data_IF_679164734780
#
_entry.id   IF_679164734780
#
_cell.length_a   1.000
_cell.length_b   1.000
_cell.length_c   1.000
_cell.angle_alpha   90.00
_cell.angle_beta   90.00
_cell.angle_gamma   90.00
#
_symmetry.space_group_name_H-M   'P 1'
#
loop_
_entity.id
_entity.type
_entity.pdbx_description
1 polymer ?
#
# COMPACT_ATOMS: atom_id res chain seq x y z
N UNK A 1 -7.24 -8.44 5.49
CA UNK A 1 -5.88 -8.11 4.67
C UNK A 1 -5.66 -6.81 4.97
N UNK A 2 -4.70 -5.66 5.02
CA UNK A 2 -4.44 -4.68 5.06
C UNK A 2 -3.00 -4.61 3.68
N UNK A 3 -3.33 -4.07 2.94
CA UNK A 3 -2.90 -3.61 1.64
C UNK A 3 -1.58 -2.39 1.96
N UNK A 4 -0.79 -2.06 1.35
CA UNK A 4 0.66 -1.32 1.95
C UNK A 4 0.90 -1.28 -0.08
N UNK A 5 1.32 -0.06 -0.23
CA UNK A 5 2.50 0.31 -1.26
C UNK A 5 3.95 0.81 -0.58
N UNK A 6 4.95 -0.77 -0.84
CA UNK A 6 5.87 -0.30 -0.74
C UNK A 6 7.55 -0.46 -1.75
N UNK A 7 8.57 -0.46 -1.39
CA UNK A 7 9.89 -0.58 -2.32
C UNK A 7 10.89 -1.16 -1.04
N UNK A 8 11.52 -2.16 -1.38
CA UNK A 8 12.48 -2.95 -0.48
C UNK A 8 13.69 -2.08 -0.18
N UNK A 9 13.96 -0.83 -0.81
CA UNK A 9 15.11 -0.18 -0.71
C UNK A 9 15.12 1.27 -1.80
N UNK A 10 15.61 2.24 -1.45
CA UNK A 10 15.51 3.12 -2.14
C UNK A 10 15.90 3.07 -3.87
N UNK A 11 15.18 3.86 -4.79
CA UNK A 11 14.95 3.49 -6.47
C UNK A 11 14.74 1.92 -6.66
N UNK A 12 14.46 1.00 -6.16
CA UNK A 12 13.82 -0.44 -6.19
C UNK A 12 12.21 -0.29 -6.91
N UNK A 13 11.93 -1.35 -7.49
CA UNK A 13 10.45 -1.57 -7.41
C UNK A 13 10.19 -1.62 -7.24
N UNK A 14 8.22 -0.55 -7.08
CA UNK A 14 7.45 -0.36 -6.45
C UNK A 14 6.67 -2.26 -6.09
N UNK A 15 6.04 -2.29 -4.81
CA UNK A 15 5.51 -3.39 -4.75
C UNK A 15 4.16 -3.27 -3.79
N UNK A 16 3.07 -4.51 -4.08
CA UNK A 16 2.17 -4.56 -3.04
C UNK A 16 1.99 -5.27 -2.06
N UNK A 17 1.82 -5.18 -1.02
CA UNK A 17 2.22 -6.02 0.13
C UNK A 17 0.83 -6.24 0.86
N UNK A 18 0.73 -6.94 1.74
CA UNK A 18 0.12 -7.65 2.93
C UNK A 18 0.86 -7.12 4.47
N UNK A 19 0.61 -6.93 5.26
CA UNK A 19 0.49 -6.77 6.37
C UNK A 19 0.44 -7.90 7.07
N UNK A 20 1.34 -9.01 7.59
CA UNK A 20 0.97 -10.37 8.58
C UNK A 20 0.61 -9.46 9.42
N UNK A 21 1.15 -8.68 10.82
CA UNK A 21 0.86 -8.78 11.79
C UNK A 21 0.83 -7.18 11.95
N UNK A 22 -0.27 -6.48 13.09
CA UNK A 22 -0.13 -5.44 13.48
C UNK A 22 0.63 -4.76 14.04
N UNK A 23 1.64 -5.65 14.85
CA UNK A 23 2.98 -5.22 15.84
C UNK A 23 4.02 -4.25 15.05
N UNK A 24 4.62 -3.66 16.26
CA UNK A 24 5.82 -3.22 16.37
C UNK A 24 7.06 -3.11 15.18
N UNK A 25 7.15 -5.38 15.47
CA UNK A 25 8.05 -5.81 14.51
C UNK A 25 7.41 -6.28 13.52
N UNK A 26 5.97 -5.92 13.28
CA UNK A 26 5.51 -6.16 11.75
C UNK A 26 6.22 -6.33 10.26
N UNK A 27 5.75 -7.62 9.97
CA UNK A 27 6.31 -8.01 8.47
C UNK A 27 5.26 -7.99 7.15
N UNK A 28 5.64 -7.55 6.11
CA UNK A 28 5.17 -7.40 5.08
C UNK A 28 5.17 -8.35 4.00
N UNK A 29 4.39 -8.94 3.39
CA UNK A 29 4.29 -10.57 2.35
C UNK A 29 4.20 -9.50 1.49
N UNK A 30 5.12 -9.83 0.41
CA UNK A 30 5.29 -9.03 -1.15
C UNK A 30 3.93 -10.08 -2.12
N UNK A 31 2.76 -9.89 -1.84
CA UNK A 31 2.35 -10.52 -2.65
C UNK A 31 2.28 -10.93 -3.73
N UNK A 32 3.14 -10.39 -4.81
CA UNK A 32 3.72 -10.94 -6.06
C UNK A 32 3.77 -11.96 -5.88
N UNK A 33 5.01 -12.06 -5.20
CA UNK A 33 6.44 -13.23 -4.62
C UNK A 33 5.72 -14.15 -4.15
N UNK A 34 4.85 -14.21 -3.36
CA UNK A 34 3.71 -15.14 -2.88
C UNK A 34 3.29 -16.12 -3.41
N UNK A 35 2.47 -15.24 -4.38
CA UNK A 35 1.80 -15.81 -5.29
C UNK A 35 2.11 -16.83 -6.35
N UNK A 36 3.65 -16.19 -6.64
CA UNK A 36 4.56 -17.17 -7.49
C UNK A 36 4.34 -18.19 -7.13
N UNK A 37 5.46 -18.31 -5.65
CA UNK A 37 5.44 -19.38 -4.86
C UNK A 37 4.30 -20.40 -4.58
N UNK A 38 3.12 -19.91 -4.28
CA UNK A 38 1.74 -20.74 -4.50
C UNK A 38 1.55 -21.15 -5.97
N UNK A 39 1.95 -20.27 -6.84
CA UNK A 39 1.41 -21.27 -8.45
C UNK A 39 2.44 -22.78 -8.26
N UNK A 40 4.27 -21.71 -8.34
CA UNK A 40 4.92 -23.05 -8.43
C UNK A 40 4.71 -24.32 -6.86
N UNK A 41 3.95 -24.35 -6.02
CA UNK A 41 3.87 -25.49 -5.42
C UNK A 41 2.73 -26.27 -5.95
N UNK A 42 1.99 -25.60 -6.69
CA UNK A 42 0.51 -26.12 -7.11
C UNK A 42 0.71 -26.98 -8.42
N UNK A 43 1.62 -26.29 -9.41
CA UNK A 43 2.12 -26.92 -10.88
C UNK A 43 3.37 -25.71 -11.02
N UNK A 44 4.66 -26.69 -10.77
CA UNK A 44 6.04 -26.02 -11.14
C UNK A 44 6.02 -25.63 -12.71
N UNK A 45 6.18 -24.03 -13.09
CA UNK A 45 6.09 -23.68 -14.40
C UNK A 45 6.92 -22.49 -13.99
N UNK A 46 7.84 -22.33 -15.18
CA UNK A 46 8.75 -21.22 -15.41
C UNK A 46 8.02 -20.19 -15.89
N UNK A 47 7.08 -20.07 -15.91
CA UNK A 47 6.13 -18.75 -15.95
C UNK A 47 5.66 -17.96 -14.78
N UNK A 48 5.58 -19.48 -13.68
CA UNK A 48 4.83 -19.06 -12.58
C UNK A 48 4.61 -17.28 -12.12
N UNK A 49 6.06 -16.80 -12.17
CA UNK A 49 6.64 -14.98 -11.52
C UNK A 49 5.84 -14.39 -12.40
N UNK A 50 5.44 -14.78 -14.03
CA UNK A 50 5.06 -13.76 -15.13
C UNK A 50 3.49 -13.55 -14.41
N UNK A 51 3.12 -15.02 -14.44
CA UNK A 51 1.52 -15.27 -14.21
C UNK A 51 1.35 -14.02 -12.85
N UNK A 52 2.38 -14.32 -11.61
CA UNK A 52 1.73 -13.88 -10.30
C UNK A 52 2.07 -12.00 -11.04
N UNK A 53 3.07 -11.60 -11.44
CA UNK A 53 3.14 -10.18 -11.05
C UNK A 53 1.80 -9.67 -12.58
N UNK A 54 1.14 -10.16 -13.29
CA UNK A 54 -0.16 -10.17 -14.37
C UNK A 54 -1.20 -10.06 -13.62
N UNK A 55 -1.28 -10.98 -12.28
CA UNK A 55 -2.73 -11.56 -11.60
C UNK A 55 -2.20 -10.16 -9.94
N UNK A 56 -0.98 -9.92 -9.84
CA UNK A 56 -0.46 -9.14 -8.75
C UNK A 56 0.60 -8.39 -9.15
N UNK A 57 0.28 -7.28 -9.65
CA UNK A 57 1.10 -5.68 -9.94
C UNK A 57 1.78 -5.16 -8.94
N UNK A 58 2.85 -4.83 -9.59
CA UNK A 58 3.40 -3.86 -8.22
C UNK A 58 2.95 -2.56 -8.58
N UNK A 59 1.61 -1.82 -8.90
CA UNK A 59 1.14 -0.86 -8.67
C UNK A 59 -0.27 -1.09 -8.09
N UNK A 60 -0.30 -0.31 -7.06
CA UNK A 60 -2.04 -0.53 -6.35
C UNK A 60 -3.22 -0.30 -6.89
N UNK A 61 -2.74 0.66 -7.73
CA UNK A 61 -3.68 1.45 -8.97
C UNK A 61 -4.02 0.35 -9.81
N UNK A 62 -3.06 -0.53 -10.54
CA UNK A 62 -3.55 -1.59 -11.25
C UNK A 62 -4.09 -2.33 -10.74
N UNK A 63 -4.01 -3.18 -9.67
CA UNK A 63 -4.12 -3.85 -8.44
C UNK A 63 -5.85 -3.33 -8.70
N UNK A 64 -5.94 -2.56 -8.35
CA UNK A 64 -7.69 -1.91 -8.02
C UNK A 64 -8.18 -2.10 -9.23
N UNK A 65 -7.78 -1.41 -10.65
CA UNK A 65 -8.72 -1.53 -11.91
C UNK A 65 -8.84 -2.80 -12.81
N UNK A 66 -8.27 -4.15 -12.00
CA UNK A 66 -8.66 -5.31 -12.92
C UNK A 66 -9.77 -5.87 -12.54
N UNK A 67 -10.75 -5.28 -11.97
CA UNK A 67 -12.37 -5.50 -11.94
C UNK A 67 -12.51 -6.86 -11.02
N UNK A 68 -13.39 -7.83 -10.74
CA UNK A 68 -13.95 -8.71 -10.07
C UNK A 68 -12.99 -9.68 -10.18
N UNK A 69 -12.73 -10.72 -8.78
CA UNK A 69 -11.67 -11.32 -8.19
C UNK A 69 -10.56 -10.49 -8.45
N UNK A 70 -10.11 -9.64 -8.43
CA UNK A 70 -8.72 -8.87 -7.92
C UNK A 70 -8.39 -8.99 -7.21
N UNK A 71 -8.75 -9.56 -5.55
CA UNK A 71 -8.14 -9.77 -4.29
C UNK A 71 -8.27 -11.23 -4.36
N UNK A 72 -8.30 -11.79 -4.94
CA UNK A 72 -8.13 -13.31 -4.76
C UNK A 72 -6.99 -13.78 -5.36
N UNK A 73 -6.25 -13.62 -5.95
CA UNK A 73 -4.68 -13.55 -6.23
C UNK A 73 -3.78 -13.32 -4.78
N UNK A 74 -4.25 -12.07 -4.57
CA UNK A 74 -3.65 -11.50 -3.15
C UNK A 74 -3.63 -11.86 -2.21
N UNK A 75 -4.71 -12.82 -1.87
CA UNK A 75 -5.77 -13.20 -1.00
C UNK A 75 -5.00 -15.45 -1.21
N UNK A 76 -5.19 -15.73 -1.93
CA UNK A 76 -3.85 -16.98 -2.00
C UNK A 76 -2.88 -16.54 -1.91
N UNK A 77 -2.35 -15.36 -2.30
CA UNK A 77 -0.73 -15.59 -1.65
C UNK A 77 -0.40 -15.51 -0.02
N UNK A 78 -1.52 -14.52 0.31
CA UNK A 78 -1.23 -13.84 1.64
C UNK A 78 -1.63 -15.23 2.73
N UNK A 79 -2.47 -16.15 2.67
CA UNK A 79 -3.00 -17.36 2.94
C UNK A 79 -1.86 -18.14 2.60
N UNK A 80 -1.14 -18.82 1.62
CA UNK A 80 -0.09 -19.23 1.03
C UNK A 80 0.91 -19.28 2.50
N UNK A 81 1.56 -18.19 2.32
CA UNK A 81 2.22 -17.71 3.46
C UNK A 81 1.70 -17.65 4.76
N UNK A 82 0.90 -17.77 5.28
CA UNK A 82 0.27 -18.26 6.48
C UNK A 82 0.67 -19.97 6.72
N UNK A 83 -0.10 -20.34 5.63
CA UNK A 83 0.08 -21.88 5.68
C UNK A 83 1.63 -22.39 5.70
N UNK A 84 2.30 -22.09 5.19
CA UNK A 84 4.08 -22.42 5.27
C UNK A 84 4.58 -22.08 6.85
N UNK A 85 3.91 -21.02 7.57
CA UNK A 85 4.63 -20.48 8.87
C UNK A 85 3.85 -21.71 9.84
N UNK A 86 2.88 -22.18 9.31
CA UNK A 86 1.72 -23.47 10.16
C UNK A 86 3.02 -24.64 9.78
N UNK A 87 3.40 -24.74 8.56
CA UNK A 87 4.04 -25.87 8.34
C UNK A 87 5.50 -26.18 8.83
N UNK A 88 5.83 -24.98 10.07
CA UNK A 88 7.17 -25.13 10.33
C UNK A 88 7.95 -23.90 9.71
N UNK A 89 8.04 -23.20 8.39
CA UNK A 89 8.54 -22.84 7.88
C UNK A 89 8.78 -20.90 8.75
N UNK A 90 10.37 -21.13 8.93
CA UNK A 90 10.81 -19.88 9.61
C UNK A 90 10.25 -18.56 8.87
N UNK A 91 10.30 -16.99 9.60
CA UNK A 91 10.36 -16.10 9.06
C UNK A 91 11.82 -16.14 8.49
N UNK A 92 13.21 -15.88 9.10
CA UNK A 92 14.15 -15.76 8.28
C UNK A 92 14.58 -16.62 7.23
N UNK A 93 13.69 -18.05 6.67
CA UNK A 93 14.06 -18.76 5.68
C UNK A 93 12.63 -17.80 4.66
N UNK A 94 11.69 -17.55 5.03
CA UNK A 94 10.61 -16.84 4.01
C UNK A 94 11.47 -15.48 3.34
N UNK A 95 12.38 -14.93 4.36
CA UNK A 95 12.93 -13.32 3.81
C UNK A 95 13.96 -13.75 2.99
N UNK A 96 14.84 -14.64 3.25
CA UNK A 96 15.64 -15.14 2.38
C UNK A 96 15.29 -15.67 0.77
N UNK A 97 14.20 -16.05 0.95
CA UNK A 97 13.12 -16.42 -0.53
C UNK A 97 12.66 -14.84 -0.67
N UNK A 98 12.81 -13.79 -0.29
CA UNK A 98 12.28 -12.57 -0.49
C UNK A 98 10.83 -12.95 -0.42
N UNK A 99 10.13 -13.54 0.28
CA UNK A 99 8.82 -13.59 0.44
C UNK A 99 7.80 -12.76 1.45
N UNK A 100 9.07 -12.44 2.33
CA UNK A 100 8.51 -11.32 3.61
C UNK A 100 9.85 -10.36 4.07
N UNK A 101 9.31 -9.10 4.11
CA UNK A 101 10.20 -7.92 4.73
C UNK A 101 10.08 -7.99 5.99
N UNK A 102 10.83 -7.04 7.04
CA UNK A 102 10.31 -6.38 8.32
C UNK A 102 9.80 -4.86 7.68
N UNK A 103 8.99 -4.18 8.48
CA UNK A 103 8.48 -2.68 7.95
C UNK A 103 9.25 -1.62 8.25
N UNK A 104 10.39 -1.94 9.34
CA UNK A 104 11.38 -1.12 9.13
C UNK A 104 12.59 -1.54 8.41
N UNK A 105 12.37 -2.42 7.37
CA UNK A 105 13.70 -2.34 6.36
C UNK A 105 13.06 -1.96 5.14
N UNK A 106 12.44 -1.34 5.05
CA UNK A 106 11.21 -1.06 3.38
C UNK A 106 11.22 0.55 3.65
N UNK A 107 10.33 0.92 2.25
CA UNK A 107 10.08 2.30 2.09
C UNK A 107 8.71 2.08 1.96
N UNK A 108 7.76 2.41 2.57
CA UNK A 108 6.33 2.94 2.31
C UNK A 108 6.26 4.13 1.75
N UNK A 109 5.50 3.77 0.61
CA UNK A 109 4.69 4.40 -0.84
C UNK A 109 3.47 5.20 -0.38
N UNK A 110 3.15 6.13 -0.95
CA UNK A 110 1.79 6.19 -1.10
C UNK A 110 1.05 5.12 -1.22
N UNK A 111 -0.06 4.96 -0.42
CA UNK A 111 -1.44 3.71 -0.92
C UNK A 111 -1.01 3.27 -2.55
N UNK A 112 -2.22 4.77 -3.00
CA UNK A 112 -1.91 4.86 -4.81
C UNK A 112 -0.70 5.92 -4.64
N UNK A 113 0.29 5.33 -5.37
CA UNK A 113 1.57 5.79 -5.86
C UNK A 113 1.40 7.14 -6.62
N UNK A 114 0.42 6.98 -7.81
CA UNK A 114 0.29 7.96 -8.96
C UNK A 114 -1.36 8.12 -9.14
N UNK A 115 -2.03 9.05 -8.03
CA UNK A 115 -3.57 8.45 -8.65
C UNK A 115 -3.55 9.67 -9.89
N UNK A 116 -4.94 9.43 -10.76
CA UNK A 116 -5.55 10.18 -11.54
C UNK A 116 -5.77 11.52 -11.28
N UNK A 117 -6.21 12.02 -10.12
CA UNK A 117 -6.55 12.26 -9.09
C UNK A 117 -6.87 12.75 -7.84
N UNK A 118 -6.68 13.20 -7.31
CA UNK A 118 -6.49 14.04 -5.59
C UNK A 118 -7.68 14.92 -5.32
N UNK A 119 -8.55 14.46 -4.68
CA UNK A 119 -9.55 15.22 -3.95
C UNK A 119 -9.92 15.43 -2.85
N UNK A 120 -9.98 16.70 -1.82
CA UNK A 120 -10.28 16.83 -0.26
C UNK A 120 -11.29 17.19 -0.42
N UNK A 121 -12.17 16.85 0.39
CA UNK A 121 -13.24 17.21 1.36
C UNK A 121 -13.04 18.48 1.75
N UNK A 122 -13.55 19.55 1.55
CA UNK A 122 -13.36 20.91 2.85
C UNK A 122 -14.68 20.87 3.33
N UNK A 123 -13.95 21.48 4.71
CA UNK A 123 -15.17 21.70 6.23
C UNK A 123 -16.15 20.92 6.31
N UNK A 124 -16.28 19.58 6.11
CA UNK A 124 -17.07 18.32 5.84
C UNK A 124 -17.45 17.81 7.13
N UNK A 125 -16.52 17.77 8.42
CA UNK A 125 -17.17 17.54 9.68
C UNK A 125 -17.11 18.89 10.66
N UNK A 126 -18.49 19.10 11.53
CA UNK A 126 -18.71 19.71 12.76
C UNK A 126 -17.48 20.47 13.31
N UNK A 127 -16.82 19.19 13.45
CA UNK A 127 -15.70 19.77 14.97
C UNK A 127 -14.21 20.33 14.17
N UNK A 128 -14.62 20.17 12.54
CA UNK A 128 -13.27 20.75 12.09
C UNK A 128 -13.90 22.46 11.42
N UNK A 129 -15.12 22.30 11.52
CA UNK A 129 -15.57 23.82 11.32
C UNK A 129 -15.53 25.00 12.88
N UNK A 130 -15.99 23.92 13.45
CA UNK A 130 -15.37 24.53 15.32
C UNK A 130 -14.51 24.83 15.26
N UNK A 131 -13.19 24.22 14.94
CA UNK A 131 -11.94 25.02 15.05
C UNK A 131 -11.35 26.29 14.24
N UNK A 132 -12.55 26.61 13.25
CA UNK A 132 -11.92 27.94 12.71
C UNK A 132 -12.64 29.32 13.50
N UNK A 133 -11.92 30.36 13.68
CA UNK A 133 -12.10 31.30 14.54
C UNK A 133 -13.11 32.10 13.74
N UNK A 134 -13.55 32.23 12.66
CA UNK A 134 -14.45 32.40 11.26
C UNK A 134 -15.96 32.09 11.89
N UNK A 135 -16.80 32.65 13.03
CA UNK A 135 -18.30 32.18 12.31
C UNK A 135 -18.98 31.91 11.29
N UNK A 136 -18.54 32.93 10.29
CA UNK A 136 -18.97 32.66 8.65
C UNK A 136 -18.74 31.19 8.33
N UNK A 137 -17.68 30.75 8.84
CA UNK A 137 -17.26 29.26 8.20
C UNK A 137 -17.98 28.34 9.01
N UNK A 138 -18.63 28.47 10.39
CA UNK A 138 -18.97 27.11 11.25
C UNK A 138 -19.63 26.49 10.79
N UNK A 139 -20.87 27.35 9.64
CA UNK A 139 -22.09 26.82 8.92
C UNK A 139 -21.55 25.73 8.47
N UNK A 140 -21.82 24.79 8.06
CA UNK A 140 -21.47 23.50 7.01
C UNK A 140 -22.56 23.56 5.96
N UNK A 141 -21.52 24.14 4.85
CA UNK A 141 -21.99 24.55 3.66
C UNK A 141 -23.05 23.38 3.17
N UNK A 142 -24.26 23.87 2.38
CA UNK A 142 -25.27 23.19 1.97
C UNK A 142 -25.12 21.57 1.18
N UNK A 143 -24.00 22.54 0.19
CA UNK A 143 -23.53 21.88 -0.58
C UNK A 143 -21.75 20.69 -0.75
N UNK A 144 -21.92 20.10 -0.40
CA UNK A 144 -20.42 19.41 -0.44
C UNK A 144 -19.24 20.18 -1.09
N UNK A 145 -18.13 20.80 -0.50
CA UNK A 145 -17.07 21.61 -1.02
C UNK A 145 -16.38 20.54 -1.19
N UNK A 146 -15.47 20.45 -2.37
CA UNK A 146 -14.05 19.90 -2.56
C UNK A 146 -13.13 20.75 -3.20
N UNK A 147 -12.04 20.27 -3.05
CA UNK A 147 -10.94 21.21 -3.34
C UNK A 147 -9.57 19.88 -4.60
N UNK A 148 -9.34 20.49 -5.41
CA UNK A 148 -8.26 19.08 -5.92
C UNK A 148 -6.54 19.71 -5.20
N UNK A 149 -6.01 18.54 -5.25
CA UNK A 149 -4.61 18.43 -4.92
C UNK A 149 -3.57 18.05 -5.88
N UNK A 150 -2.47 18.26 -5.89
CA UNK A 150 -1.42 17.42 -7.28
C UNK A 150 -1.22 15.97 -6.77
N UNK A 151 -1.04 15.50 -7.77
CA UNK A 151 -0.48 13.91 -7.18
C UNK A 151 1.05 14.04 -6.20
N UNK A 152 1.66 14.76 -6.85
CA UNK A 152 2.97 15.19 -6.58
C UNK A 152 3.28 15.55 -5.39
N UNK A 153 1.89 16.26 -4.36
CA UNK A 153 2.03 16.27 -2.87
C UNK A 153 1.61 15.12 -1.83
N UNK A 154 1.48 13.36 -2.57
CA UNK A 154 1.23 12.44 -1.54
C UNK A 154 2.86 11.73 -1.45
N UNK A 155 3.21 11.89 -0.22
CA UNK A 155 4.24 11.16 0.66
C UNK A 155 3.97 10.10 1.16
N UNK A 156 4.73 8.91 1.55
CA UNK A 156 4.61 7.67 1.99
C UNK A 156 4.63 8.41 3.50
N UNK A 157 4.67 6.39 4.26
CA UNK A 157 4.38 7.02 5.93
C UNK A 157 6.56 7.01 6.21
N UNK A 158 6.29 8.01 7.17
CA UNK A 158 7.16 8.91 7.50
C UNK A 158 8.64 9.33 6.13
N UNK A 159 7.89 9.87 5.40
CA UNK A 159 8.64 10.34 3.91
C UNK A 159 8.86 11.99 4.72
N UNK A 160 10.16 12.07 4.55
CA UNK A 160 10.29 13.88 4.87
C UNK A 160 9.08 14.75 4.34
N UNK A 161 9.06 16.17 4.90
CA UNK A 161 8.16 17.03 4.26
C UNK A 161 9.16 17.65 3.89
N UNK A 162 9.73 18.30 2.89
CA UNK A 162 10.43 19.27 2.22
C UNK A 162 9.79 20.89 2.23
N UNK A 163 10.42 21.19 3.48
CA UNK A 163 10.00 22.70 3.55
C UNK A 163 10.80 24.00 2.54
N UNK A 164 9.85 24.58 1.49
CA UNK A 164 10.12 25.17 0.90
C UNK A 164 11.29 26.82 0.61
N UNK A 165 12.47 26.25 0.38
CA UNK A 165 13.60 27.29 0.42
C UNK A 165 13.14 28.55 0.06
N UNK A 166 11.92 28.91 -0.58
CA UNK A 166 11.23 30.24 -0.94
C UNK A 166 10.29 31.20 0.06
N UNK A 167 10.28 30.21 1.29
CA UNK A 167 9.20 30.68 2.39
C UNK A 167 10.50 31.06 3.24
N UNK A 168 10.25 32.36 3.78
CA UNK A 168 10.96 33.33 4.58
C UNK A 168 10.06 33.38 5.81
N UNK A 169 9.38 32.34 6.52
CA UNK A 169 9.17 32.51 7.87
C UNK A 169 9.84 31.46 8.63
#
# INVERSE_FOLDING_TARGET
MKLASFAAGPGQAKRVGALLDSSSDAFIVDLAAAYAAYLWERSPSVYAADIARSRVPGDMRELIVVGEGRFEAPQQAFEHIRLLMQRGQSVEELQQQGLLFRTAAIHFLPVVPRPGKVICAGTNYRSHAAEQTDASVAEKPPHPVGFAKFPSVLTGHQAAIEYPSATRK
#
